data_IF_916998830978
#
_entry.id   IF_916998830978
#
_cell.length_a   1.000
_cell.length_b   1.000
_cell.length_c   1.000
_cell.angle_alpha   90.00
_cell.angle_beta   90.00
_cell.angle_gamma   90.00
#
_symmetry.space_group_name_H-M   'P 1'
#
loop_
_entity.id
_entity.type
_entity.pdbx_description
1 polymer ?
#
# COMPACT_ATOMS: atom_id res chain seq x y z
N UNK A 1 44.42 6.10 49.84
CA UNK A 1 43.12 6.08 50.12
C UNK A 1 42.36 7.10 49.41
N UNK A 2 42.90 6.61 47.60
CA UNK A 2 42.70 7.95 47.08
C UNK A 2 41.22 7.76 46.37
N UNK A 3 40.86 9.72 46.56
CA UNK A 3 39.45 9.77 46.22
C UNK A 3 39.13 10.63 44.69
N UNK A 4 39.97 10.17 43.86
CA UNK A 4 39.97 11.06 43.02
C UNK A 4 39.64 10.13 41.84
N UNK A 5 39.33 8.69 41.64
CA UNK A 5 38.84 8.04 40.94
C UNK A 5 37.68 8.05 41.04
N UNK A 6 36.74 8.96 41.14
CA UNK A 6 34.82 9.02 41.57
C UNK A 6 34.03 10.09 41.00
N UNK A 7 34.64 10.82 40.40
CA UNK A 7 33.21 12.23 39.44
C UNK A 7 33.43 12.39 38.13
N UNK A 8 34.52 11.54 37.53
CA UNK A 8 34.00 11.65 35.68
C UNK A 8 33.61 10.68 35.06
N UNK A 9 33.42 9.32 35.90
CA UNK A 9 32.48 8.08 35.57
C UNK A 9 30.94 8.85 36.09
N UNK A 10 30.64 9.27 37.09
CA UNK A 10 29.28 9.97 37.28
C UNK A 10 28.44 10.74 36.28
N UNK A 11 29.48 11.72 35.94
CA UNK A 11 28.85 12.84 34.62
C UNK A 11 28.51 12.01 33.39
N UNK A 12 28.57 10.80 32.79
CA UNK A 12 28.31 10.11 31.79
C UNK A 12 27.14 9.53 32.00
N UNK A 13 26.87 8.94 33.21
CA UNK A 13 25.33 8.58 33.18
C UNK A 13 24.02 9.09 33.15
N UNK A 14 24.16 10.64 33.00
CA UNK A 14 22.82 11.29 33.12
C UNK A 14 22.97 12.19 32.21
N UNK A 15 23.63 12.15 31.02
CA UNK A 15 23.39 13.43 30.16
C UNK A 15 22.35 12.70 28.97
N UNK A 16 21.06 13.02 29.14
CA UNK A 16 19.85 12.60 28.46
C UNK A 16 20.78 12.49 26.65
N UNK A 17 20.43 11.60 25.71
CA UNK A 17 20.65 11.23 24.41
C UNK A 17 20.29 12.63 23.64
N UNK A 18 21.07 13.28 22.47
CA UNK A 18 20.67 14.38 21.96
C UNK A 18 19.59 14.54 21.15
N UNK A 19 18.46 13.40 21.03
CA UNK A 19 17.17 13.22 20.90
C UNK A 19 16.25 13.35 22.00
N UNK A 20 16.85 13.02 22.95
CA UNK A 20 15.85 13.65 24.51
C UNK A 20 16.04 14.79 25.09
N UNK A 21 17.44 15.34 24.86
CA UNK A 21 17.57 16.86 25.21
C UNK A 21 16.83 17.75 24.46
N UNK A 22 16.93 17.47 23.22
CA UNK A 22 16.01 18.20 21.77
C UNK A 22 14.31 18.18 22.13
N UNK A 23 13.95 16.78 22.21
CA UNK A 23 12.55 17.19 22.86
C UNK A 23 12.17 16.98 24.12
N UNK A 24 13.34 17.59 25.38
CA UNK A 24 12.78 18.35 26.64
C UNK A 24 12.90 19.80 26.32
N UNK A 25 13.67 19.94 25.17
CA UNK A 25 13.47 21.74 24.73
C UNK A 25 12.30 22.11 24.01
N UNK A 26 11.86 21.26 22.67
CA UNK A 26 11.08 21.59 22.04
C UNK A 26 10.02 20.69 21.95
N UNK A 27 9.39 20.37 22.75
CA UNK A 27 8.19 18.89 23.02
C UNK A 27 7.10 19.23 21.50
N UNK A 28 6.70 20.63 21.42
CA UNK A 28 5.86 21.27 20.37
C UNK A 28 6.12 20.56 18.92
N UNK A 29 7.66 20.49 18.49
CA UNK A 29 8.34 20.08 17.60
C UNK A 29 8.37 18.26 17.33
N UNK A 30 8.01 17.25 18.26
CA UNK A 30 7.92 16.10 18.68
C UNK A 30 6.47 15.18 18.96
N UNK A 31 6.56 14.63 17.99
CA UNK A 31 4.97 14.21 18.01
C UNK A 31 5.21 12.88 19.16
N UNK A 32 4.08 13.05 20.71
CA UNK A 32 4.41 11.88 21.40
C UNK A 32 3.26 11.23 20.82
N UNK A 33 2.74 10.71 19.78
CA UNK A 33 1.72 9.88 19.18
C UNK A 33 2.97 8.89 19.19
N UNK A 34 2.46 7.91 20.32
CA UNK A 34 2.66 6.07 20.86
C UNK A 34 2.07 5.50 19.72
N UNK A 35 2.75 4.92 17.86
CA UNK A 35 2.36 4.06 17.01
C UNK A 35 1.98 2.55 18.18
N UNK A 36 0.88 2.16 18.06
CA UNK A 36 0.22 1.36 18.45
C UNK A 36 -0.07 0.24 17.99
N UNK A 37 0.89 -0.83 17.76
CA UNK A 37 0.26 -1.86 16.44
C UNK A 37 -1.05 -3.09 17.19
N UNK A 38 -2.03 -2.41 17.56
CA UNK A 38 -2.53 -3.31 18.87
C UNK A 38 -4.31 -3.11 17.65
N UNK A 39 -4.57 -4.95 17.05
CA UNK A 39 -5.52 -4.68 16.24
C UNK A 39 -7.05 -4.22 16.95
N UNK A 40 -7.78 -3.43 16.16
CA UNK A 40 -8.61 -2.43 16.72
C UNK A 40 -9.70 -3.15 16.61
N UNK A 41 -9.73 -4.31 15.82
CA UNK A 41 -10.79 -5.34 15.22
C UNK A 41 -10.53 -6.35 15.65
N UNK A 42 -11.88 -7.76 15.99
CA UNK A 42 -11.27 -9.00 15.87
C UNK A 42 -11.30 -9.42 14.08
N UNK A 43 -10.33 -10.40 14.12
CA UNK A 43 -10.23 -11.39 12.56
C UNK A 43 -11.67 -11.60 12.05
N UNK A 44 -12.49 -12.16 12.95
CA UNK A 44 -14.05 -12.37 12.32
C UNK A 44 -14.98 -10.77 12.73
N UNK A 45 -14.76 -9.86 12.87
CA UNK A 45 -15.39 -8.63 12.60
C UNK A 45 -15.00 -8.42 10.94
N UNK A 46 -13.81 -8.14 10.86
CA UNK A 46 -12.80 -7.54 9.84
C UNK A 46 -13.60 -8.64 8.48
N UNK A 47 -13.62 -10.03 8.76
CA UNK A 47 -13.93 -10.42 7.51
C UNK A 47 -15.76 -10.66 7.33
N UNK A 48 -16.37 -10.22 8.01
CA UNK A 48 -17.67 -10.25 8.17
C UNK A 48 -17.46 -8.52 7.16
N UNK A 49 -16.93 -7.54 7.78
CA UNK A 49 -16.91 -6.49 7.43
C UNK A 49 -16.71 -6.92 5.42
N UNK A 50 -15.44 -7.04 5.10
CA UNK A 50 -15.32 -7.70 3.72
C UNK A 50 -16.16 -8.53 3.13
N UNK A 51 -17.09 -9.42 3.55
CA UNK A 51 -17.99 -10.11 3.06
C UNK A 51 -19.07 -8.96 2.78
N UNK A 52 -19.45 -8.04 3.27
CA UNK A 52 -20.55 -7.10 3.67
C UNK A 52 -20.54 -6.06 2.77
N UNK A 53 -19.44 -5.69 2.23
CA UNK A 53 -18.71 -4.26 1.37
C UNK A 53 -20.27 -4.09 0.42
N UNK A 54 -20.44 -5.32 -0.41
CA UNK A 54 -21.26 -4.51 -2.36
C UNK A 54 -22.82 -4.67 -1.26
N UNK A 55 -23.30 -5.10 0.00
CA UNK A 55 -24.29 -4.68 0.31
C UNK A 55 -24.34 -3.59 1.05
N UNK A 56 -23.71 -2.76 1.61
CA UNK A 56 -23.41 -1.86 2.04
C UNK A 56 -23.03 -0.30 1.03
N UNK A 57 -22.76 -1.28 0.06
CA UNK A 57 -22.45 0.07 -0.97
C UNK A 57 -20.91 0.59 -0.48
N UNK A 58 -20.28 -0.11 -0.36
CA UNK A 58 -18.78 0.22 0.53
C UNK A 58 -17.61 -0.01 -0.51
N UNK A 59 -18.08 -0.23 -1.86
CA UNK A 59 -17.00 -0.64 -2.81
C UNK A 59 -16.06 0.49 -3.32
N UNK A 60 -16.48 1.89 -3.04
CA UNK A 60 -15.45 3.07 -3.45
C UNK A 60 -14.36 2.93 -2.24
N UNK A 61 -14.86 2.34 -0.55
CA UNK A 61 -14.10 2.71 0.34
C UNK A 61 -13.15 1.48 0.56
N UNK A 62 -13.59 0.71 -0.15
CA UNK A 62 -12.58 -0.77 -0.83
C UNK A 62 -11.58 -0.42 -1.05
N UNK A 63 -11.77 0.43 -2.45
CA UNK A 63 -11.03 1.02 -3.61
C UNK A 63 -9.90 1.65 -3.09
N UNK A 64 -10.31 2.52 -2.52
CA UNK A 64 -9.57 3.75 -1.28
C UNK A 64 -8.43 2.70 -0.55
N UNK A 65 -9.02 1.72 0.01
CA UNK A 65 -8.46 0.75 1.15
C UNK A 65 -7.22 0.19 0.41
N UNK A 66 -7.18 -0.47 -0.85
CA UNK A 66 -6.41 -1.12 -1.62
C UNK A 66 -5.47 -0.63 -2.08
N UNK A 67 -6.25 0.57 -2.96
CA UNK A 67 -5.18 1.72 -3.09
C UNK A 67 -4.04 2.29 -2.43
N UNK A 68 -4.41 2.43 -0.73
CA UNK A 68 -3.13 3.00 -0.11
C UNK A 68 -2.60 1.70 1.09
N UNK A 69 -2.82 0.82 0.74
CA UNK A 69 -2.39 -0.87 0.76
C UNK A 69 -1.42 -0.96 -0.28
N UNK A 70 -1.62 -0.49 -2.09
CA UNK A 70 -0.54 -0.92 -3.18
C UNK A 70 0.73 0.29 -2.72
N UNK A 71 -0.21 1.54 -2.20
CA UNK A 71 0.78 3.16 -2.09
C UNK A 71 1.88 2.24 -1.42
N UNK A 72 1.29 1.42 -0.19
CA UNK A 72 2.42 1.58 0.97
C UNK A 72 3.44 0.63 0.67
N UNK A 73 2.77 -0.82 0.30
CA UNK A 73 3.23 -2.07 -0.17
C UNK A 73 4.32 -2.26 -1.11
N UNK A 74 3.33 -1.66 -2.52
CA UNK A 74 3.44 -1.58 -3.83
C UNK A 74 4.82 -1.60 -4.46
N UNK A 75 4.07 0.17 -4.57
CA UNK A 75 4.61 1.53 -5.51
C UNK A 75 3.86 2.52 -4.95
N UNK A 76 4.74 3.74 -4.68
CA UNK A 76 3.77 4.96 -3.98
C UNK A 76 3.78 5.93 -5.26
N UNK A 77 3.84 5.44 -6.58
CA UNK A 77 3.65 6.41 -7.97
C UNK A 77 2.30 5.89 -8.42
N UNK A 78 0.95 5.76 -7.52
CA UNK A 78 0.07 5.55 -8.40
C UNK A 78 -0.86 6.68 -8.76
N UNK A 79 -1.46 6.91 -9.75
CA UNK A 79 -2.76 7.38 -10.38
C UNK A 79 -3.84 7.03 -10.18
N UNK A 80 -4.24 8.07 -9.62
CA UNK A 80 -6.23 7.04 -9.60
C UNK A 80 -7.16 7.87 -10.58
N UNK A 81 -7.47 7.18 -11.26
CA UNK A 81 -9.24 8.21 -12.32
C UNK A 81 -9.39 9.28 -11.80
N UNK A 82 -9.54 10.31 -12.25
CA UNK A 82 -10.63 11.53 -11.22
C UNK A 82 -10.86 12.25 -12.73
N UNK A 83 -11.79 11.74 -13.15
CA UNK A 83 -13.11 11.87 -14.26
C UNK A 83 -14.21 12.00 -13.48
N UNK A 84 -14.95 12.50 -14.18
CA UNK A 84 -16.75 12.33 -14.20
C UNK A 84 -16.77 11.46 -14.10
N UNK A 85 -17.85 10.99 -13.46
CA UNK A 85 -18.32 8.91 -14.20
C UNK A 85 -18.68 9.39 -15.10
N UNK A 86 -19.33 10.29 -15.96
CA UNK A 86 -19.45 9.92 -17.41
C UNK A 86 -19.19 10.67 -18.32
N UNK A 87 -17.79 10.69 -18.51
CA UNK A 87 -17.18 11.30 -19.53
C UNK A 87 -15.80 10.44 -19.37
N UNK A 88 -15.27 9.42 -19.83
CA UNK A 88 -14.15 8.89 -20.71
C UNK A 88 -13.59 7.29 -19.59
N UNK A 89 -14.67 6.31 -19.46
CA UNK A 89 -13.75 4.92 -19.24
C UNK A 89 -12.44 4.64 -19.69
N UNK A 90 -11.74 5.55 -18.43
CA UNK A 90 -10.08 4.87 -18.67
C UNK A 90 -10.60 3.47 -18.01
N UNK A 91 -10.30 2.55 -18.75
CA UNK A 91 -10.58 1.50 -18.59
C UNK A 91 -9.49 0.69 -17.73
N UNK A 92 -9.17 1.22 -16.31
CA UNK A 92 -7.93 0.92 -15.74
C UNK A 92 -8.57 0.95 -14.31
N UNK A 93 -8.93 1.07 -13.24
CA UNK A 93 -9.07 1.75 -11.97
C UNK A 93 -8.40 2.52 -11.54
N UNK A 94 -7.03 1.94 -11.71
CA UNK A 94 -5.64 2.61 -10.89
C UNK A 94 -4.10 2.41 -11.69
N UNK A 95 -3.49 3.13 -12.06
CA UNK A 95 -1.73 2.48 -12.98
C UNK A 95 -1.23 3.47 -12.12
N UNK A 96 0.51 3.27 -12.61
CA UNK A 96 1.61 3.72 -12.63
C UNK A 96 2.05 5.04 -13.41
N UNK A 97 2.56 6.11 -12.70
CA UNK A 97 3.00 6.57 -13.78
C UNK A 97 4.57 7.00 -13.72
N UNK A 98 5.10 7.31 -15.01
CA UNK A 98 6.52 7.11 -15.00
C UNK A 98 7.43 8.26 -13.88
N UNK A 99 7.77 7.79 -12.98
CA UNK A 99 9.26 8.91 -12.23
C UNK A 99 10.57 8.89 -12.58
N UNK A 100 11.15 10.09 -12.29
CA UNK A 100 12.18 10.13 -12.50
C UNK A 100 13.63 9.29 -11.79
N UNK A 101 14.77 8.48 -12.39
CA UNK A 101 15.28 7.49 -11.48
C UNK A 101 15.84 7.79 -9.98
N UNK A 102 16.66 9.05 -10.28
CA UNK A 102 16.92 9.82 -8.88
C UNK A 102 15.35 9.68 -7.86
N UNK A 103 14.46 9.64 -7.85
CA UNK A 103 13.29 10.14 -7.03
C UNK A 103 12.61 8.56 -6.64
N UNK A 104 13.10 7.80 -7.28
CA UNK A 104 12.80 6.20 -7.04
C UNK A 104 13.78 5.82 -6.45
N UNK A 105 15.39 5.72 -6.45
CA UNK A 105 15.81 5.75 -5.61
C UNK A 105 15.92 5.92 -4.14
N UNK A 106 14.94 7.29 -3.82
CA UNK A 106 14.81 7.50 -2.54
C UNK A 106 13.46 6.84 -2.15
N UNK A 107 12.84 5.89 -2.78
CA UNK A 107 11.81 5.27 -2.12
C UNK A 107 12.02 4.73 -0.99
N UNK A 108 11.89 4.32 -0.13
CA UNK A 108 12.20 3.44 1.38
C UNK A 108 11.01 2.41 1.01
N UNK A 109 9.57 2.01 0.52
CA UNK A 109 9.05 0.68 0.01
C UNK A 109 8.33 0.90 -1.29
N UNK A 110 8.49 -0.39 -1.98
CA UNK A 110 8.34 -0.47 -2.96
C UNK A 110 9.18 -1.02 -4.01
N UNK A 111 8.92 -1.34 -5.59
CA UNK A 111 9.24 -1.68 -6.51
C UNK A 111 9.96 -0.91 -7.49
N UNK A 112 11.79 -0.54 -7.45
CA UNK A 112 12.17 0.61 -8.29
C UNK A 112 11.29 0.67 -9.76
N UNK A 113 11.32 -0.58 -10.46
CA UNK A 113 10.46 -0.80 -11.59
C UNK A 113 9.58 -0.24 -11.69
N UNK A 114 8.79 0.51 -10.93
CA UNK A 114 7.46 0.67 -11.12
C UNK A 114 7.62 2.16 -11.32
N UNK A 115 8.37 3.05 -11.01
CA UNK A 115 9.25 4.07 -11.59
C UNK A 115 9.15 4.56 -12.85
N UNK A 116 9.97 3.25 -13.65
CA UNK A 116 9.99 2.92 -15.40
C UNK A 116 8.81 2.43 -16.06
N UNK A 117 8.26 1.08 -15.62
CA UNK A 117 7.28 0.52 -15.60
C UNK A 117 5.66 1.15 -15.90
N UNK A 118 5.18 0.55 -17.08
CA UNK A 118 4.20 1.01 -16.55
C UNK A 118 2.92 -0.19 -15.86
N UNK A 119 2.36 0.01 -15.14
CA UNK A 119 1.66 -1.23 -14.04
C UNK A 119 0.18 -0.87 -13.55
N UNK A 120 -0.66 -1.55 -14.23
CA UNK A 120 -2.16 -1.43 -13.82
C UNK A 120 -2.75 -2.35 -12.58
N UNK A 121 -3.88 -1.52 -12.31
CA UNK A 121 -4.78 -1.97 -10.92
C UNK A 121 -5.73 -2.39 -11.58
N UNK A 122 -6.40 -3.11 -10.91
CA UNK A 122 -7.92 -3.44 -11.06
C UNK A 122 -8.61 -3.81 -9.92
N UNK A 123 -9.69 -3.24 -9.11
CA UNK A 123 -10.06 -3.90 -7.87
C UNK A 123 -11.41 -4.35 -7.87
N UNK A 124 -12.17 -5.87 -7.37
CA UNK A 124 -12.90 -5.95 -7.24
C UNK A 124 -13.90 -6.50 -5.67
N UNK A 125 -14.78 -6.05 -5.36
CA UNK A 125 -15.76 -6.92 -3.90
C UNK A 125 -16.29 -7.56 -4.52
N UNK A 126 -16.37 -8.13 -5.67
CA UNK A 126 -17.36 -9.20 -6.41
C UNK A 126 -17.22 -10.34 -5.92
N UNK A 127 -18.51 -11.07 -5.32
CA UNK A 127 -18.32 -12.62 -4.71
C UNK A 127 -17.60 -13.40 -6.78
N UNK A 128 -18.54 -13.50 -7.49
CA UNK A 128 -17.81 -13.61 -8.63
C UNK A 128 -16.70 -13.08 -9.38
N UNK A 129 -15.37 -13.22 -8.57
CA UNK A 129 -14.42 -12.75 -8.91
C UNK A 129 -13.51 -13.23 -9.81
N UNK A 130 -13.34 -14.39 -10.46
CA UNK A 130 -13.00 -14.78 -11.65
C UNK A 130 -13.49 -13.89 -13.02
N UNK A 131 -14.60 -13.99 -13.53
CA UNK A 131 -14.84 -13.28 -14.29
C UNK A 131 -14.73 -12.23 -14.50
N UNK A 132 -14.59 -11.43 -13.46
CA UNK A 132 -14.38 -10.12 -13.31
C UNK A 132 -12.88 -9.51 -13.55
N UNK A 133 -12.10 -10.26 -12.73
CA UNK A 133 -10.26 -10.42 -13.12
C UNK A 133 -10.61 -10.64 -14.89
N UNK A 134 -10.90 -11.78 -15.46
CA UNK A 134 -10.81 -11.54 -16.72
C UNK A 134 -11.29 -10.24 -17.51
N UNK A 135 -12.28 -10.25 -17.37
CA UNK A 135 -13.13 -8.93 -18.14
C UNK A 135 -12.01 -7.53 -17.89
N UNK A 136 -11.46 -7.57 -16.75
CA UNK A 136 -10.71 -6.55 -16.26
C UNK A 136 -9.35 -6.47 -17.05
N UNK A 137 -8.86 -7.94 -16.91
CA UNK A 137 -7.26 -8.06 -17.91
C UNK A 137 -7.78 -7.69 -19.38
N UNK A 138 -8.70 -8.16 -19.37
CA UNK A 138 -8.89 -7.99 -21.30
C UNK A 138 -9.26 -6.22 -21.41
N UNK A 139 -9.85 -5.75 -20.29
CA UNK A 139 -10.12 -3.96 -20.55
C UNK A 139 -8.72 -3.35 -20.34
N UNK A 140 -7.80 -3.68 -19.59
CA UNK A 140 -6.75 -3.56 -19.61
C UNK A 140 -5.78 -3.77 -21.01
N UNK A 141 -5.50 -4.54 -21.13
CA UNK A 141 -5.03 -4.80 -22.36
C UNK A 141 -5.17 -4.23 -23.54
N UNK A 142 -6.57 -4.04 -23.73
CA UNK A 142 -7.51 -3.34 -24.73
C UNK A 142 -7.32 -2.25 -24.86
N UNK A 143 -6.42 -1.32 -23.80
CA UNK A 143 -6.06 -0.05 -23.82
C UNK A 143 -4.91 0.37 -24.59
N UNK A 144 -4.07 -0.81 -24.61
CA UNK A 144 -2.74 -0.89 -25.70
C UNK A 144 -1.23 0.29 -25.07
N UNK A 145 -1.54 0.23 -23.56
CA UNK A 145 -0.55 0.87 -22.94
C UNK A 145 0.55 0.82 -22.54
N UNK A 146 1.00 -0.85 -23.06
CA UNK A 146 2.01 -1.86 -22.98
C UNK A 146 2.44 -1.90 -21.20
N UNK A 147 1.14 -2.06 -20.65
CA UNK A 147 1.41 -2.59 -18.95
C UNK A 147 2.12 -3.83 -19.03
N UNK A 148 3.17 -3.23 -18.20
CA UNK A 148 4.17 -4.47 -17.85
C UNK A 148 3.62 -5.41 -16.69
N UNK A 149 3.06 -5.24 -15.87
CA UNK A 149 2.36 -5.65 -14.65
C UNK A 149 0.89 -5.44 -14.54
N UNK A 150 -0.16 -6.43 -14.04
CA UNK A 150 -1.30 -6.15 -13.78
C UNK A 150 -1.96 -6.91 -12.11
N UNK A 151 -2.05 -5.62 -11.22
CA UNK A 151 -2.33 -6.12 -10.08
C UNK A 151 -3.60 -6.36 -10.17
N UNK A 152 -4.18 -7.63 -9.60
CA UNK A 152 -6.08 -7.42 -9.11
C UNK A 152 -6.09 -7.80 -7.60
N UNK A 153 -6.93 -6.92 -6.98
CA UNK A 153 -7.33 -7.41 -5.38
C UNK A 153 -8.61 -7.62 -5.44
N UNK A 154 -9.03 -8.84 -4.66
CA UNK A 154 -10.51 -8.83 -4.10
C UNK A 154 -10.14 -8.91 -2.73
N UNK A 155 -11.56 -8.65 -2.64
CA UNK A 155 -12.58 -9.09 -0.41
C UNK A 155 -12.51 -10.58 -0.81
N UNK A 156 -12.48 -11.45 -1.76
CA UNK A 156 -12.67 -12.88 -1.44
C UNK A 156 -11.21 -13.74 -1.13
N UNK A 157 -12.15 -15.08 -0.65
CA UNK A 157 -10.83 -15.75 -0.22
C UNK A 157 -10.84 -16.76 -1.22
N UNK A 158 -9.40 -16.19 -2.11
CA UNK A 158 -8.59 -17.33 -2.99
C UNK A 158 -7.44 -18.49 -2.39
N UNK A 159 -7.79 -19.61 -2.72
CA UNK A 159 -6.72 -20.72 -2.32
C UNK A 159 -6.01 -20.52 -2.90
N UNK A 160 -4.57 -20.43 -2.67
CA UNK A 160 -3.22 -20.68 -3.62
C UNK A 160 -3.36 -21.14 -4.68
N UNK A 161 -3.91 -22.35 -4.57
CA UNK A 161 -3.91 -22.82 -5.48
C UNK A 161 -4.80 -22.32 -7.15
N UNK A 162 -6.00 -21.71 -6.20
CA UNK A 162 -6.82 -20.95 -7.45
C UNK A 162 -6.06 -19.83 -8.29
N UNK A 163 -5.16 -18.73 -6.85
CA UNK A 163 -4.38 -17.72 -7.38
C UNK A 163 -3.67 -18.36 -8.93
N UNK A 164 -2.78 -19.50 -8.12
CA UNK A 164 -1.45 -20.11 -9.24
C UNK A 164 -1.96 -20.20 -10.97
N UNK A 165 -3.06 -20.86 -10.38
CA UNK A 165 -3.90 -21.44 -11.86
C UNK A 165 -4.56 -20.08 -12.70
N UNK A 166 -4.82 -19.02 -12.46
CA UNK A 166 -5.19 -17.60 -13.07
C UNK A 166 -4.09 -16.71 -13.33
N UNK A 167 -3.36 -16.55 -12.17
CA UNK A 167 -1.52 -15.93 -12.91
C UNK A 167 -0.96 -16.97 -13.93
N UNK A 168 -0.87 -18.39 -14.01
CA UNK A 168 -0.28 -18.92 -15.30
C UNK A 168 -0.92 -19.01 -16.32
N UNK A 169 -2.55 -18.74 -16.02
CA UNK A 169 -3.51 -18.31 -17.55
C UNK A 169 -2.69 -17.23 -18.28
N UNK A 170 -1.80 -16.39 -17.94
CA UNK A 170 -1.92 -14.61 -18.50
C UNK A 170 -0.32 -14.86 -18.40
N UNK A 171 0.63 -15.15 -17.69
CA UNK A 171 2.35 -15.77 -18.02
C UNK A 171 2.10 -16.17 -18.87
N UNK A 172 2.11 -16.81 -19.77
CA UNK A 172 2.29 -17.81 -21.10
C UNK A 172 1.90 -16.44 -22.50
N UNK A 173 1.86 -16.12 -22.48
CA UNK A 173 1.12 -14.86 -23.96
C UNK A 173 2.40 -13.99 -24.34
#
# INVERSE_FOLDING_TARGET
MDIRTSSRELLHRNMPGPREFMRARHPDLFSDTLVSDIPQMSKVVFEYHLDTLTSRKQEWEFEYFCRKLAEKEICPNLCTQTGPTGGGDSKVDIETYPVAPEIVERWWIGSPSAGAERWAFAISAKKQWKPKLKSDVDKILATERDYKRIYFFTNQFVSDKERANQEDTWTDC
#
